data_IF_157646608908
#
_entry.id   IF_157646608908
#
_cell.length_a   1.000
_cell.length_b   1.000
_cell.length_c   1.000
_cell.angle_alpha   90.00
_cell.angle_beta   90.00
_cell.angle_gamma   90.00
#
_symmetry.space_group_name_H-M   'P 1'
#
loop_
_entity.id
_entity.type
_entity.pdbx_description
1 polymer ?
#
# COMPACT_ATOMS: atom_id res chain seq x y z
N UNK A 1 19.01 11.77 -8.13
CA UNK A 1 17.98 12.47 -9.30
C UNK A 1 17.31 13.70 -8.33
N UNK A 2 16.44 14.36 -9.11
CA UNK A 2 15.26 15.58 -8.65
C UNK A 2 14.62 15.21 -7.83
N UNK A 3 14.44 15.81 -6.70
CA UNK A 3 13.34 15.43 -5.53
C UNK A 3 12.50 15.60 -6.04
N UNK A 4 11.80 16.54 -7.01
CA UNK A 4 10.64 16.68 -7.89
C UNK A 4 10.46 15.94 -9.39
N UNK A 5 11.10 15.15 -9.46
CA UNK A 5 11.03 14.69 -11.17
C UNK A 5 9.66 13.47 -11.15
N UNK A 6 8.99 13.44 -10.41
CA UNK A 6 7.54 12.82 -10.22
C UNK A 6 6.57 13.47 -10.72
N UNK A 7 6.55 14.87 -10.03
CA UNK A 7 5.70 16.30 -10.28
C UNK A 7 5.54 16.60 -11.50
N UNK A 8 7.00 16.68 -11.89
CA UNK A 8 7.38 17.35 -13.42
C UNK A 8 6.86 16.10 -14.42
N UNK A 9 6.61 14.71 -14.54
CA UNK A 9 6.53 14.29 -15.11
C UNK A 9 4.95 14.20 -15.00
N UNK A 10 4.47 14.06 -14.22
CA UNK A 10 2.89 14.83 -13.53
C UNK A 10 2.08 15.56 -14.59
N UNK A 11 2.90 16.99 -14.68
CA UNK A 11 2.40 17.97 -15.31
C UNK A 11 3.12 18.02 -16.87
N UNK A 12 4.05 17.39 -16.85
CA UNK A 12 4.63 16.44 -18.46
C UNK A 12 3.43 15.64 -19.17
N UNK A 13 2.83 14.56 -18.89
CA UNK A 13 1.65 13.77 -19.31
C UNK A 13 0.22 14.58 -19.09
N UNK A 14 0.26 15.24 -18.37
CA UNK A 14 -1.34 16.43 -18.42
C UNK A 14 -1.48 17.23 -19.44
N UNK A 15 -0.20 17.51 -20.35
CA UNK A 15 -0.36 17.94 -21.53
C UNK A 15 -0.05 17.13 -23.07
N UNK A 16 0.18 15.70 -23.01
CA UNK A 16 -0.27 14.80 -23.82
C UNK A 16 -1.59 14.57 -24.27
N UNK A 17 -1.87 15.03 -25.92
CA UNK A 17 -3.03 14.96 -25.94
C UNK A 17 -3.42 13.39 -26.45
N UNK A 18 -4.55 13.25 -25.94
CA UNK A 18 -5.16 11.49 -25.73
C UNK A 18 -4.74 10.50 -24.98
N UNK A 19 -3.91 11.36 -24.19
CA UNK A 19 -4.06 10.20 -22.84
C UNK A 19 -5.52 10.68 -21.77
N UNK A 20 -6.20 9.82 -21.06
CA UNK A 20 -7.80 9.99 -20.94
C UNK A 20 -7.65 9.95 -19.38
N UNK A 21 -6.69 8.61 -18.78
CA UNK A 21 -6.07 8.52 -17.62
C UNK A 21 -4.81 8.14 -17.20
N UNK A 22 -4.68 8.46 -15.79
CA UNK A 22 -3.20 7.46 -15.58
C UNK A 22 -3.53 6.95 -14.29
N UNK A 23 -2.67 6.52 -13.69
CA UNK A 23 -2.08 6.30 -12.60
C UNK A 23 -0.33 5.95 -12.15
N UNK A 24 -0.15 6.02 -10.58
CA UNK A 24 1.12 5.73 -10.27
C UNK A 24 1.56 4.55 -9.56
N UNK A 25 2.03 3.54 -9.65
CA UNK A 25 1.99 2.16 -8.85
C UNK A 25 3.59 2.78 -8.38
N UNK A 26 3.48 1.97 -7.21
CA UNK A 26 4.72 1.96 -6.32
C UNK A 26 5.33 3.13 -5.38
N UNK A 27 4.46 3.90 -4.78
CA UNK A 27 5.01 4.79 -4.03
C UNK A 27 5.56 4.22 -3.28
N UNK A 28 7.20 5.12 -3.07
CA UNK A 28 7.93 4.39 -2.17
C UNK A 28 7.47 5.87 -0.43
N UNK A 29 7.79 5.19 0.52
CA UNK A 29 7.29 6.30 1.45
C UNK A 29 8.64 6.87 2.25
N UNK A 30 9.22 6.85 1.66
CA UNK A 30 10.71 7.76 2.03
C UNK A 30 10.43 9.27 1.29
N UNK A 31 10.13 8.64 -0.15
CA UNK A 31 10.00 9.51 -1.57
C UNK A 31 8.75 10.35 -1.75
N UNK A 32 7.86 9.93 -0.86
CA UNK A 32 6.24 10.54 -1.24
C UNK A 32 6.13 11.80 -0.31
N UNK A 33 5.82 12.83 -0.79
CA UNK A 33 5.55 13.99 0.07
C UNK A 33 4.23 14.45 0.28
N UNK A 34 3.88 14.94 0.87
CA UNK A 34 2.42 15.60 0.63
C UNK A 34 2.20 16.46 -0.80
N UNK A 35 3.24 17.17 -1.09
CA UNK A 35 3.02 17.74 -2.33
C UNK A 35 2.82 16.90 -3.76
N UNK A 36 3.68 15.94 -3.41
CA UNK A 36 3.06 14.71 -4.74
C UNK A 36 1.70 14.44 -4.72
N UNK A 37 1.09 14.17 -3.16
CA UNK A 37 0.13 13.43 -3.13
C UNK A 37 -1.11 14.49 -3.55
N UNK A 38 -0.86 15.65 -3.23
CA UNK A 38 -1.88 16.93 -3.83
C UNK A 38 -1.35 16.75 -5.41
N UNK A 39 -0.07 16.92 -6.02
CA UNK A 39 -0.03 16.91 -7.30
C UNK A 39 -1.13 15.88 -8.27
N UNK A 40 -1.01 14.72 -7.56
CA UNK A 40 -1.44 13.34 -7.97
C UNK A 40 -3.23 13.88 -7.94
N UNK A 41 -4.09 14.44 -6.81
CA UNK A 41 -4.87 14.82 -6.77
C UNK A 41 -5.58 15.63 -6.80
N UNK A 42 -5.02 16.92 -7.63
CA UNK A 42 -5.53 17.69 -8.57
C UNK A 42 -5.43 17.84 -9.96
N UNK A 43 -4.43 16.41 -10.54
CA UNK A 43 -4.58 16.15 -12.20
C UNK A 43 -5.74 16.08 -12.38
N UNK A 44 -6.32 16.85 -13.85
CA UNK A 44 -7.03 16.28 -14.37
C UNK A 44 -6.77 14.78 -15.30
N UNK A 45 -5.82 14.33 -14.99
CA UNK A 45 -5.44 13.07 -15.87
C UNK A 45 -4.73 11.96 -14.90
N UNK A 46 -4.35 11.84 -13.84
CA UNK A 46 -4.03 11.18 -13.05
C UNK A 46 -5.07 11.32 -11.97
N UNK A 47 -5.17 9.45 -11.47
CA UNK A 47 -6.58 9.26 -10.61
C UNK A 47 -6.36 9.02 -9.35
N UNK A 48 -6.75 9.54 -8.44
CA UNK A 48 -6.67 8.94 -6.84
C UNK A 48 -6.42 7.59 -6.46
N UNK A 49 -5.62 6.92 -7.48
CA UNK A 49 -5.28 5.56 -6.91
C UNK A 49 -3.86 5.41 -6.36
N UNK A 50 -3.66 5.44 -5.04
CA UNK A 50 -2.14 5.51 -3.74
C UNK A 50 -1.87 4.08 -4.01
N UNK A 51 -0.79 3.37 -4.68
CA UNK A 51 -0.28 2.04 -3.99
C UNK A 51 0.50 2.41 -3.64
N UNK A 52 0.87 2.24 -2.28
CA UNK A 52 2.03 2.11 -1.27
C UNK A 52 1.91 1.00 -0.48
N UNK A 53 3.35 0.27 -0.83
CA UNK A 53 3.72 -1.39 -0.25
C UNK A 53 4.58 -0.58 1.08
N UNK A 54 3.83 -0.90 2.30
CA UNK A 54 3.78 -0.68 3.35
C UNK A 54 5.04 -1.60 4.29
N UNK A 55 5.02 -2.97 3.96
CA UNK A 55 5.21 -3.90 4.47
C UNK A 55 5.09 -4.69 5.55
N UNK A 56 5.12 -3.51 6.75
CA UNK A 56 4.85 -3.58 7.86
C UNK A 56 4.42 -2.27 8.55
N UNK A 57 3.79 -2.45 9.91
CA UNK A 57 3.44 -0.52 10.51
C UNK A 57 4.56 -0.50 11.84
N UNK A 58 4.54 -1.85 12.94
CA UNK A 58 5.40 -1.47 13.44
C UNK A 58 7.14 -0.81 13.64
N UNK A 59 6.96 -0.04 14.12
CA UNK A 59 8.36 1.03 14.43
C UNK A 59 9.39 0.01 14.71
N UNK A 60 9.62 -1.28 15.30
CA UNK A 60 10.56 -2.04 15.18
C UNK A 60 10.66 -2.55 13.94
N UNK A 61 9.52 -3.06 13.23
CA UNK A 61 9.66 -4.05 12.08
C UNK A 61 10.46 -3.04 11.21
N UNK A 62 9.75 -2.05 10.86
CA UNK A 62 9.99 -0.43 10.19
C UNK A 62 11.64 -0.14 9.69
N UNK A 63 12.27 -0.74 11.05
CA UNK A 63 13.24 -0.49 11.21
C UNK A 63 14.30 -1.45 11.05
N UNK A 64 13.86 -2.65 11.03
CA UNK A 64 14.79 -4.09 10.75
C UNK A 64 14.80 -4.02 9.65
N UNK A 65 13.63 -4.05 8.68
CA UNK A 65 13.16 -3.97 6.98
C UNK A 65 13.57 -2.64 6.46
N UNK A 66 14.18 -1.71 7.07
CA UNK A 66 15.49 -0.34 6.66
C UNK A 66 14.19 0.31 5.62
N UNK A 67 12.84 0.48 6.44
CA UNK A 67 11.53 1.45 5.71
C UNK A 67 11.41 2.45 5.93
N UNK A 68 12.89 3.17 6.66
CA UNK A 68 12.95 4.12 6.37
C UNK A 68 12.64 5.39 7.19
N UNK A 69 10.85 5.84 7.12
CA UNK A 69 10.36 7.26 8.05
C UNK A 69 9.96 7.11 9.33
N UNK A 70 9.52 5.85 9.83
CA UNK A 70 8.98 5.19 11.13
C UNK A 70 7.37 5.49 11.07
N UNK A 71 7.14 4.62 11.92
CA UNK A 71 5.59 4.28 11.88
C UNK A 71 4.61 5.18 11.89
N UNK A 72 4.77 6.67 12.74
CA UNK A 72 3.96 7.75 12.98
C UNK A 72 4.41 8.79 11.88
N UNK A 73 4.89 8.94 11.02
CA UNK A 73 4.89 9.72 9.87
C UNK A 73 4.08 8.68 8.78
N UNK A 74 4.33 7.33 8.76
CA UNK A 74 3.88 6.43 7.48
C UNK A 74 2.65 6.65 7.57
N UNK A 75 2.13 6.39 8.96
CA UNK A 75 0.22 6.44 9.58
C UNK A 75 -0.12 7.87 8.49
N UNK A 76 0.59 9.15 9.28
CA UNK A 76 0.25 10.13 8.68
C UNK A 76 0.19 10.38 7.64
N UNK A 77 1.01 10.05 6.06
CA UNK A 77 1.44 9.77 4.83
C UNK A 77 -0.20 9.20 4.88
N UNK A 78 -0.42 8.09 5.25
CA UNK A 78 -1.49 7.45 4.32
C UNK A 78 -2.72 7.88 4.74
N UNK A 79 -3.19 8.57 5.90
CA UNK A 79 -4.39 9.16 6.12
C UNK A 79 -3.88 10.23 5.15
N UNK A 80 -3.45 10.77 4.96
CA UNK A 80 -3.24 12.22 3.77
C UNK A 80 -4.17 11.72 2.65
N UNK A 81 -3.52 10.39 2.37
CA UNK A 81 -3.73 10.09 0.75
C UNK A 81 -5.07 9.83 0.97
N UNK A 82 -5.90 8.73 2.10
CA UNK A 82 -7.25 8.48 2.45
C UNK A 82 -7.90 9.61 2.32
N UNK A 83 -7.33 11.09 2.93
CA UNK A 83 -8.36 12.67 2.97
C UNK A 83 -8.95 12.70 1.51
N UNK A 84 -8.46 12.47 0.64
CA UNK A 84 -8.00 12.67 -1.12
C UNK A 84 -9.43 12.15 -1.46
N UNK A 85 -10.09 12.87 -2.07
CA UNK A 85 -11.74 13.19 -2.94
C UNK A 85 -11.48 11.87 -3.87
N UNK A 86 -12.28 10.93 -3.87
CA UNK A 86 -12.30 9.61 -4.55
C UNK A 86 -11.25 8.84 -4.34
N UNK A 87 -10.19 8.73 -3.14
CA UNK A 87 -9.35 8.17 -2.64
C UNK A 87 -9.78 6.88 -3.03
N UNK A 88 -8.16 5.84 -3.55
CA UNK A 88 -8.31 4.48 -3.56
C UNK A 88 -6.63 4.04 -2.95
N UNK A 89 -6.60 3.60 -2.03
CA UNK A 89 -5.64 3.27 -1.08
C UNK A 89 -5.18 1.86 -0.87
N UNK A 90 -4.45 1.16 -1.94
CA UNK A 90 -3.78 0.07 -2.00
C UNK A 90 -2.55 -0.23 -1.34
N UNK A 91 -2.33 -1.07 -1.18
CA UNK A 91 -0.49 -1.78 0.02
C UNK A 91 -0.55 -3.13 -0.12
N UNK A 92 0.68 -3.25 0.15
CA UNK A 92 1.43 -4.86 0.49
C UNK A 92 1.85 -4.76 1.77
N UNK A 93 1.78 -6.22 2.83
CA UNK A 93 2.27 -6.57 3.85
C UNK A 93 3.19 -7.91 3.51
N UNK A 94 4.23 -8.01 4.64
CA UNK A 94 4.70 -9.19 4.50
C UNK A 94 4.60 -9.34 5.77
N UNK A 95 3.76 -10.70 6.36
CA UNK A 95 3.45 -11.56 7.50
C UNK A 95 4.52 -12.37 7.94
N UNK A 96 5.45 -12.56 8.62
CA UNK A 96 6.30 -13.43 9.46
C UNK A 96 7.56 -13.21 9.35
N UNK A 97 8.32 -11.97 9.03
CA UNK A 97 9.75 -11.79 8.88
C UNK A 97 10.39 -11.80 10.10
N UNK A 98 11.70 -12.27 9.99
CA UNK A 98 12.46 -12.47 11.06
C UNK A 98 12.80 -11.30 11.89
N UNK A 99 12.27 -11.15 13.95
CA UNK A 99 11.77 -10.42 14.09
C UNK A 99 10.63 -9.55 14.61
N UNK A 100 9.33 -9.73 13.37
CA UNK A 100 8.03 -9.88 14.12
C UNK A 100 7.63 -10.70 15.40
N UNK A 101 7.87 -9.85 16.50
CA UNK A 101 6.73 -10.22 17.91
C UNK A 101 5.15 -10.62 17.54
N UNK A 102 4.46 -11.05 18.58
CA UNK A 102 3.29 -11.07 18.24
C UNK A 102 2.45 -10.09 18.80
N UNK A 103 3.41 -8.88 19.47
CA UNK A 103 2.51 -7.44 19.60
C UNK A 103 2.99 -6.75 18.46
N UNK A 104 3.82 -7.02 17.40
CA UNK A 104 3.98 -6.35 16.32
C UNK A 104 2.80 -6.74 15.43
N UNK A 105 2.60 -8.14 15.31
CA UNK A 105 1.82 -8.94 14.25
C UNK A 105 -0.04 -8.09 15.10
N UNK A 106 -0.44 -8.15 16.09
CA UNK A 106 -1.23 -7.87 16.64
C UNK A 106 -1.26 -6.34 16.23
N UNK A 107 -0.21 -5.59 16.25
CA UNK A 107 -0.04 -4.21 16.14
C UNK A 107 -0.64 -3.45 14.35
N UNK A 108 -0.05 -4.16 13.70
CA UNK A 108 -0.28 -4.51 11.89
C UNK A 108 -1.80 -5.29 12.26
N UNK A 109 -2.58 -6.29 12.61
CA UNK A 109 -3.79 -6.33 12.23
C UNK A 109 -4.67 -5.60 12.87
N UNK A 110 -4.45 -4.74 13.88
CA UNK A 110 -5.53 -3.65 14.63
C UNK A 110 -5.43 -2.23 14.05
N UNK A 111 -4.40 -2.41 13.18
CA UNK A 111 -3.92 -0.96 11.87
C UNK A 111 -5.36 -1.44 11.19
N UNK A 112 -4.91 -2.29 9.99
CA UNK A 112 -5.13 -2.58 8.95
C UNK A 112 -6.69 -2.96 9.16
N UNK A 113 -7.85 -3.25 10.04
CA UNK A 113 -8.66 -3.32 10.57
C UNK A 113 -9.34 -1.55 10.94
N UNK A 114 -8.73 -1.29 11.36
CA UNK A 114 -8.99 0.32 11.35
C UNK A 114 -8.80 1.26 10.14
N UNK A 115 -7.84 1.37 9.97
CA UNK A 115 -7.14 2.07 8.24
C UNK A 115 -8.64 1.58 7.11
N UNK A 116 -8.80 0.37 6.86
CA UNK A 116 -9.93 -0.38 6.12
C UNK A 116 -9.11 0.28 4.56
N UNK A 117 -8.17 -0.29 4.38
CA UNK A 117 -7.61 -0.04 3.02
C UNK A 117 -8.90 -0.73 1.46
N UNK A 118 -8.54 0.07 0.63
CA UNK A 118 -9.48 -0.33 -0.81
C UNK A 118 -8.75 -1.69 -1.04
N UNK A 119 -7.83 -2.09 -1.14
CA UNK A 119 -7.11 -3.23 -1.57
C UNK A 119 -5.73 -3.33 -0.58
N UNK A 120 -5.31 -4.84 -0.85
CA UNK A 120 -4.29 -4.61 -0.38
C UNK A 120 -3.73 -6.77 -0.63
N UNK A 121 -2.34 -7.03 -0.42
CA UNK A 121 -1.74 -8.20 -0.94
C UNK A 121 -0.99 -8.16 0.58
N UNK A 122 -1.08 -10.08 1.01
CA UNK A 122 -0.11 -10.05 2.19
C UNK A 122 0.86 -11.24 1.56
N UNK A 123 1.81 -11.45 1.57
CA UNK A 123 2.91 -11.90 1.27
C UNK A 123 3.70 -13.31 2.36
N UNK A 124 3.46 -14.14 2.60
CA UNK A 124 4.62 -15.13 3.93
C UNK A 124 5.89 -14.43 3.76
N UNK A 125 6.57 -14.37 4.18
CA UNK A 125 8.25 -14.39 4.46
C UNK A 125 8.64 -15.13 3.79
N UNK A 126 9.54 -15.60 2.84
CA UNK A 126 10.69 -15.98 2.17
C UNK A 126 12.11 -15.70 2.31
N UNK A 127 12.88 -16.38 2.86
CA UNK A 127 14.26 -15.94 2.76
C UNK A 127 14.89 -15.82 1.29
N UNK A 128 15.43 -14.74 1.13
CA UNK A 128 16.39 -14.46 -0.01
C UNK A 128 17.76 -14.29 -0.02
N UNK A 129 18.43 -14.83 -0.70
CA UNK A 129 19.78 -14.90 -0.69
C UNK A 129 20.82 -13.37 -0.53
N UNK A 130 21.70 -13.39 0.60
CA UNK A 130 22.48 -11.65 0.48
C UNK A 130 21.26 -11.01 1.22
N UNK A 131 20.22 -11.36 1.91
CA UNK A 131 19.36 -9.98 2.13
C UNK A 131 19.73 -10.09 4.48
N UNK A 132 20.09 -8.80 4.37
CA UNK A 132 20.02 -8.81 5.73
C UNK A 132 19.17 -9.54 7.18
N UNK A 133 18.21 -10.16 6.54
CA UNK A 133 17.09 -10.94 6.85
C UNK A 133 17.55 -12.71 6.60
N UNK A 134 18.17 -12.89 5.80
CA UNK A 134 18.72 -14.24 6.15
C UNK A 134 19.35 -14.91 7.10
N UNK A 135 20.30 -13.95 7.43
CA UNK A 135 21.02 -13.96 8.60
C UNK A 135 20.88 -14.40 9.88
N UNK A 136 19.21 -13.62 10.07
CA UNK A 136 18.83 -13.64 11.31
C UNK A 136 18.80 -15.06 12.58
N UNK A 137 18.92 -14.68 13.49
CA UNK A 137 18.41 -16.01 14.51
C UNK A 137 17.13 -15.69 14.88
N UNK A 138 16.32 -14.82 14.46
CA UNK A 138 14.82 -14.70 15.12
C UNK A 138 13.97 -15.32 14.37
N UNK A 139 14.38 -16.12 13.08
CA UNK A 139 13.10 -16.28 12.37
C UNK A 139 12.35 -17.61 12.98
N UNK A 140 11.12 -17.24 12.26
CA UNK A 140 9.82 -17.37 12.56
C UNK A 140 9.18 -18.82 12.10
N UNK A 141 8.64 -19.80 12.18
CA UNK A 141 8.68 -21.08 12.07
C UNK A 141 7.59 -20.85 10.71
N UNK A 142 7.92 -21.99 9.82
CA UNK A 142 7.04 -21.79 8.09
C UNK A 142 5.55 -21.58 8.35
N UNK A 143 5.11 -22.63 9.78
CA UNK A 143 3.43 -23.18 10.10
C UNK A 143 2.87 -21.60 10.85
N UNK A 144 3.68 -20.98 11.66
CA UNK A 144 3.13 -19.65 12.19
C UNK A 144 3.38 -18.85 11.01
N UNK A 145 4.00 -18.48 10.12
CA UNK A 145 4.36 -17.09 9.36
C UNK A 145 2.91 -17.28 8.08
N UNK A 146 2.59 -18.66 8.03
CA UNK A 146 1.62 -19.19 7.26
C UNK A 146 0.10 -18.48 7.85
N UNK A 147 0.18 -19.09 8.97
CA UNK A 147 -0.94 -18.42 9.57
C UNK A 147 -1.35 -17.06 10.12
N UNK A 148 -0.14 -16.27 10.13
CA UNK A 148 -0.12 -15.06 10.21
C UNK A 148 -0.80 -14.21 8.67
N UNK A 149 -0.01 -14.88 7.74
CA UNK A 149 -0.76 -14.23 6.44
C UNK A 149 -1.94 -14.64 5.75
N UNK A 150 -2.42 -15.35 6.54
CA UNK A 150 -3.54 -15.77 6.14
C UNK A 150 -4.86 -14.47 7.49
N UNK A 151 -4.34 -14.83 8.24
CA UNK A 151 -5.31 -14.47 9.76
C UNK A 151 -5.38 -12.77 8.94
N UNK A 152 -4.27 -12.46 8.52
CA UNK A 152 -3.93 -10.62 7.78
C UNK A 152 -4.68 -10.51 6.44
N UNK A 153 -4.37 -11.43 5.79
CA UNK A 153 -5.30 -12.00 4.42
C UNK A 153 -6.55 -11.73 4.45
N UNK A 154 -7.16 -12.51 5.48
CA UNK A 154 -8.33 -12.20 5.97
C UNK A 154 -8.98 -10.70 6.09
N UNK A 155 -8.64 -10.54 7.10
CA UNK A 155 -8.39 -9.18 7.23
C UNK A 155 -9.04 -7.87 6.13
N UNK A 156 -7.89 -7.94 5.44
CA UNK A 156 -7.52 -7.06 4.36
C UNK A 156 -8.90 -7.74 3.47
N UNK A 157 -9.32 -8.94 3.25
CA UNK A 157 -10.42 -9.35 2.44
C UNK A 157 -11.43 -8.49 2.79
N UNK A 158 -11.87 -8.47 4.22
CA UNK A 158 -13.08 -8.03 4.80
C UNK A 158 -13.23 -6.43 4.72
N UNK A 159 -12.04 -5.61 4.90
CA UNK A 159 -11.75 -3.97 4.53
C UNK A 159 -12.06 -3.83 3.45
N UNK A 160 -11.56 -5.02 2.10
CA UNK A 160 -11.99 -4.47 0.76
C UNK A 160 -13.53 -4.69 0.46
N UNK A 161 -14.19 -5.63 1.27
CA UNK A 161 -15.73 -6.09 0.63
C UNK A 161 -16.11 -4.93 1.54
N UNK A 162 -16.20 -4.23 2.59
CA UNK A 162 -16.60 -3.09 3.10
C UNK A 162 -16.51 -1.46 2.46
N UNK A 163 -14.99 -1.67 1.85
CA UNK A 163 -15.22 -0.41 1.11
C UNK A 163 -16.53 -0.88 -0.34
N UNK A 164 -16.66 -1.93 -0.98
CA UNK A 164 -17.22 -2.48 -1.86
C UNK A 164 -18.67 -1.88 -1.20
N UNK A 165 -19.24 -2.30 -0.49
CA UNK A 165 -20.22 -2.18 0.16
C UNK A 165 -20.71 -0.70 0.27
N UNK A 166 -19.74 0.13 0.70
CA UNK A 166 -19.74 1.48 0.52
C UNK A 166 -20.34 2.16 -1.06
N UNK A 167 -19.63 1.20 -1.90
CA UNK A 167 -19.78 2.06 -3.74
C UNK A 167 -21.34 1.21 -4.20
N UNK A 168 -22.31 0.61 -3.29
CA UNK A 168 -23.50 -0.06 -3.75
C UNK A 168 -24.31 1.17 -3.97
N UNK A 169 -24.54 1.25 -5.27
CA UNK A 169 -25.68 2.71 -6.12
C UNK A 169 -25.32 3.56 -5.96
N UNK A 170 -23.96 3.85 -5.74
CA UNK A 170 -22.84 4.71 -6.76
C UNK A 170 -22.95 4.66 -8.88
N UNK A 171 -22.73 5.39 -8.91
CA UNK A 171 -22.32 5.80 -10.28
C UNK A 171 -20.94 6.02 -10.56
N UNK A 172 -19.92 5.42 -11.38
CA UNK A 172 -18.81 5.65 -11.81
C UNK A 172 -18.89 5.41 -13.70
N UNK A 173 -17.80 6.47 -13.74
CA UNK A 173 -17.78 6.77 -15.20
C UNK A 173 -15.97 5.26 -15.37
N UNK A 174 -16.32 4.85 -16.08
CA UNK A 174 -15.49 3.76 -16.14
C UNK A 174 -14.63 3.76 -17.61
N UNK A 175 -13.53 2.96 -17.88
CA UNK A 175 -12.65 2.73 -18.78
C UNK A 175 -12.89 1.11 -18.92
N UNK A 176 -13.22 0.85 -20.29
CA UNK A 176 -13.43 -0.30 -20.60
C UNK A 176 -12.09 -0.96 -21.34
N UNK A 177 -11.52 -1.85 -20.79
CA UNK A 177 -10.15 -1.98 -21.40
C UNK A 177 -9.64 -3.87 -21.87
N UNK A 178 -10.82 -4.26 -21.92
CA UNK A 178 -11.24 -5.37 -22.64
C UNK A 178 -12.52 -6.39 -22.14
N UNK A 179 -12.37 -7.55 -22.44
CA UNK A 179 -13.56 -8.62 -22.46
C UNK A 179 -12.48 -9.45 -21.22
N UNK A 180 -13.58 -9.57 -20.11
CA UNK A 180 -12.85 -10.53 -19.03
C UNK A 180 -12.81 -11.56 -19.38
N UNK A 181 -12.00 -12.62 -19.20
CA UNK A 181 -11.60 -13.89 -18.63
C UNK A 181 -12.35 -14.50 -17.70
N UNK A 182 -12.87 -14.02 -16.58
CA UNK A 182 -13.56 -14.83 -15.87
C UNK A 182 -15.37 -14.38 -16.34
N UNK A 183 -15.87 -16.00 -16.07
CA UNK A 183 -17.05 -16.20 -16.15
C UNK A 183 -18.21 -16.49 -14.79
#
# INVERSE_FOLDING_TARGET
GKNDGLEQLIGAVEKIDGVKTARILYLYPSTTTHNLIDKIADSKVFVNYFDMPLQHISQNMLKIMKRGKGAEKLIELMNYMKSKPNSFVRTTFIAGHPGESEEAFEELCKYVRSFGFDRGNVFSYSDEEGTSAETRDDKIEQELIDERAEILGDIISQTTIKSLENDIGKSFEVYIDGESEEH
#
